data_IF_631300218162
#
_entry.id   IF_631300218162
#
_cell.length_a   1.000
_cell.length_b   1.000
_cell.length_c   1.000
_cell.angle_alpha   90.00
_cell.angle_beta   90.00
_cell.angle_gamma   90.00
#
_symmetry.space_group_name_H-M   'P 1'
#
loop_
_entity.id
_entity.type
_entity.pdbx_description
1 polymer ?
#
# COMPACT_ATOMS: atom_id res chain seq x y z
N UNK A 1 -16.86 21.65 -25.28
CA UNK A 1 -17.80 21.76 -24.20
C UNK A 1 -19.43 21.93 -25.41
N UNK A 2 -19.98 21.30 -25.43
CA UNK A 2 -20.91 21.47 -26.34
C UNK A 2 -22.23 21.31 -25.82
N UNK A 3 -22.24 20.43 -24.74
CA UNK A 3 -23.64 19.83 -24.10
C UNK A 3 -24.20 21.00 -23.03
N UNK A 4 -23.45 21.93 -22.30
CA UNK A 4 -23.19 22.38 -20.88
C UNK A 4 -24.46 24.02 -21.61
N UNK A 5 -25.78 23.94 -21.24
CA UNK A 5 -26.51 24.57 -21.19
C UNK A 5 -27.50 24.87 -22.87
N UNK A 6 -27.35 23.59 -23.28
CA UNK A 6 -28.37 23.27 -24.05
C UNK A 6 -29.55 23.42 -23.55
N UNK A 7 -31.01 24.03 -24.13
CA UNK A 7 -31.84 23.38 -23.68
C UNK A 7 -32.80 22.05 -23.78
N UNK A 8 -33.82 21.70 -23.32
CA UNK A 8 -34.07 20.07 -23.20
C UNK A 8 -34.44 19.50 -24.62
N UNK A 9 -34.71 18.46 -25.36
CA UNK A 9 -34.79 17.72 -26.69
C UNK A 9 -33.63 17.79 -27.42
N UNK A 10 -34.07 17.70 -28.71
CA UNK A 10 -32.96 17.90 -29.65
C UNK A 10 -32.85 19.51 -29.97
N UNK A 11 -31.65 19.74 -29.82
CA UNK A 11 -30.84 20.93 -30.60
C UNK A 11 -29.87 20.34 -31.81
N UNK A 12 -29.73 21.26 -33.09
CA UNK A 12 -29.04 21.36 -34.18
C UNK A 12 -27.20 21.27 -33.69
N UNK A 13 -26.97 22.28 -32.49
CA UNK A 13 -25.99 22.21 -31.99
C UNK A 13 -25.46 20.46 -31.19
N UNK A 14 -26.59 19.82 -30.87
CA UNK A 14 -25.75 18.66 -30.45
C UNK A 14 -25.44 17.57 -31.64
N UNK A 15 -25.85 17.69 -32.51
CA UNK A 15 -25.02 16.99 -33.92
C UNK A 15 -23.76 17.76 -33.83
N UNK A 16 -22.88 18.70 -33.31
CA UNK A 16 -21.17 18.38 -32.79
C UNK A 16 -20.79 17.50 -31.81
N UNK A 17 -21.30 17.05 -31.34
CA UNK A 17 -21.18 15.87 -30.53
C UNK A 17 -20.19 14.93 -31.14
N UNK A 18 -20.55 14.65 -32.50
CA UNK A 18 -19.61 13.32 -33.55
C UNK A 18 -18.67 14.01 -33.88
N UNK A 19 -18.29 14.86 -34.57
CA UNK A 19 -16.97 15.69 -34.74
C UNK A 19 -16.09 14.96 -33.21
N UNK A 20 -16.14 15.19 -32.46
CA UNK A 20 -15.58 14.64 -31.38
C UNK A 20 -15.53 13.16 -30.88
N UNK A 21 -16.26 12.84 -30.89
CA UNK A 21 -16.67 11.40 -30.85
C UNK A 21 -15.64 10.52 -32.03
N UNK A 22 -15.81 11.08 -33.00
CA UNK A 22 -15.07 10.13 -34.23
C UNK A 22 -13.84 10.66 -34.47
N UNK A 23 -13.57 11.95 -34.29
CA UNK A 23 -12.08 12.58 -34.40
C UNK A 23 -11.25 12.03 -33.18
N UNK A 24 -12.07 12.23 -32.08
CA UNK A 24 -11.17 11.97 -30.83
C UNK A 24 -11.04 10.52 -30.37
N UNK A 25 -12.70 9.56 -30.81
CA UNK A 25 -12.73 8.53 -30.25
C UNK A 25 -11.64 7.51 -31.32
N UNK A 26 -11.37 7.82 -33.00
CA UNK A 26 -10.03 7.21 -33.61
C UNK A 26 -8.90 7.71 -33.25
N UNK A 27 -8.39 9.24 -32.82
CA UNK A 27 -6.99 9.46 -32.04
C UNK A 27 -7.16 9.09 -30.99
N UNK A 28 -8.01 8.89 -29.79
CA UNK A 28 -7.98 8.89 -28.53
C UNK A 28 -8.09 7.29 -28.63
N UNK A 29 -8.27 6.12 -29.31
CA UNK A 29 -8.68 4.97 -29.03
C UNK A 29 -7.11 4.43 -29.81
N UNK A 30 -6.50 4.88 -30.89
CA UNK A 30 -4.80 4.69 -31.11
C UNK A 30 -3.82 5.22 -29.82
N UNK A 31 -4.34 6.40 -29.53
CA UNK A 31 -3.46 6.71 -28.18
C UNK A 31 -3.80 5.76 -26.94
N UNK A 32 -4.28 5.35 -26.95
CA UNK A 32 -4.74 4.54 -25.36
C UNK A 32 -4.52 3.10 -26.02
N UNK A 33 -4.73 2.82 -27.00
CA UNK A 33 -3.99 1.15 -27.40
C UNK A 33 -2.41 1.21 -27.70
N UNK A 34 -1.86 2.69 -28.06
CA UNK A 34 -0.21 2.83 -28.01
C UNK A 34 0.11 2.81 -26.84
N UNK A 35 -0.47 3.55 -25.90
CA UNK A 35 -0.14 3.28 -24.55
C UNK A 35 -0.12 2.44 -23.85
N UNK A 36 -1.21 1.33 -24.12
CA UNK A 36 -1.77 0.29 -23.27
C UNK A 36 -0.36 -0.81 -23.93
N UNK A 37 0.21 -1.00 -25.23
CA UNK A 37 1.20 -1.39 -25.74
C UNK A 37 2.40 -1.27 -25.06
N UNK A 38 2.61 0.30 -25.01
CA UNK A 38 3.61 0.42 -24.44
C UNK A 38 4.05 0.04 -23.07
N UNK A 39 3.14 0.40 -22.18
CA UNK A 39 2.50 -0.26 -20.63
C UNK A 39 3.01 -1.51 -20.77
N UNK A 40 2.77 -1.99 -21.66
CA UNK A 40 2.83 -3.93 -21.70
C UNK A 40 4.24 -4.00 -21.49
N UNK A 41 4.85 -3.31 -22.88
CA UNK A 41 5.88 -3.81 -22.92
C UNK A 41 7.54 -3.15 -22.29
N UNK A 42 7.32 -2.45 -20.98
CA UNK A 42 7.94 -2.11 -19.59
C UNK A 42 7.31 -3.26 -19.10
N UNK A 43 6.11 -3.42 -18.69
CA UNK A 43 5.79 -4.39 -17.74
C UNK A 43 6.35 -6.14 -17.68
N UNK A 44 6.61 -6.29 -19.18
CA UNK A 44 7.54 -7.47 -19.22
C UNK A 44 9.11 -7.51 -19.75
N UNK A 45 9.25 -6.31 -19.62
CA UNK A 45 11.01 -5.76 -19.95
C UNK A 45 11.65 -5.45 -18.60
N UNK A 46 10.66 -5.42 -17.40
CA UNK A 46 11.16 -5.04 -16.54
C UNK A 46 11.37 -5.68 -15.65
N UNK A 47 13.35 -5.50 -15.35
CA UNK A 47 13.66 -5.85 -14.48
C UNK A 47 13.62 -6.11 -13.08
N UNK A 48 13.48 -6.20 -12.10
CA UNK A 48 13.42 -6.32 -10.79
C UNK A 48 14.76 -6.38 -10.08
N UNK A 49 14.78 -5.46 -9.20
CA UNK A 49 16.06 -5.74 -8.18
C UNK A 49 15.50 -6.38 -6.71
N UNK A 50 15.17 -7.69 -6.64
CA UNK A 50 14.55 -7.88 -5.75
C UNK A 50 15.35 -7.98 -3.99
N UNK A 51 16.59 -8.22 -4.04
CA UNK A 51 17.50 -7.74 -2.67
C UNK A 51 18.00 -5.87 -2.46
N UNK A 52 17.49 -4.92 -3.36
CA UNK A 52 17.50 -4.06 -3.31
C UNK A 52 16.17 -3.13 -2.67
N UNK A 53 14.94 -3.86 -3.37
CA UNK A 53 13.70 -3.85 -2.47
C UNK A 53 13.62 -4.39 -1.26
N UNK A 54 14.32 -5.26 -1.02
CA UNK A 54 14.33 -5.92 0.44
C UNK A 54 15.40 -5.31 1.42
N UNK A 55 16.05 -4.86 1.03
CA UNK A 55 16.82 -3.48 1.85
C UNK A 55 16.22 -2.01 2.22
N UNK A 56 15.15 -2.00 0.70
CA UNK A 56 14.38 -1.07 1.46
C UNK A 56 13.53 -0.62 2.34
N UNK A 57 12.95 -2.14 2.43
CA UNK A 57 11.80 -2.51 3.72
C UNK A 57 12.32 -1.75 4.95
N UNK A 58 12.07 -0.71 5.57
CA UNK A 58 11.93 -0.36 6.86
C UNK A 58 11.47 -1.11 7.77
N UNK A 59 12.10 -0.86 8.91
CA UNK A 59 11.75 -1.57 10.44
C UNK A 59 10.18 -0.74 11.16
N UNK A 60 10.67 0.24 10.68
CA UNK A 60 9.19 0.90 10.94
C UNK A 60 8.00 0.18 10.39
N UNK A 61 7.91 -0.36 9.62
CA UNK A 61 6.62 -1.06 9.09
C UNK A 61 6.30 -2.44 9.67
N UNK A 62 6.78 -2.67 10.74
CA UNK A 62 6.19 -3.52 11.75
C UNK A 62 5.46 -3.02 12.89
N UNK A 63 5.63 -1.84 13.20
CA UNK A 63 5.06 -0.78 14.31
C UNK A 63 3.52 -0.56 14.24
N UNK A 64 3.38 -0.77 12.71
CA UNK A 64 2.37 -0.74 12.35
C UNK A 64 1.04 -2.09 12.81
N UNK A 65 1.78 -3.14 12.65
CA UNK A 65 1.36 -4.37 12.38
C UNK A 65 1.48 -4.67 14.10
N UNK A 66 2.10 -4.22 14.61
CA UNK A 66 1.89 -4.60 16.47
C UNK A 66 0.71 -3.62 16.99
N UNK A 67 0.63 -2.16 16.27
CA UNK A 67 -0.71 -2.09 16.90
C UNK A 67 -1.47 -2.38 16.52
N UNK A 68 -2.12 -3.07 15.30
CA UNK A 68 -2.89 -3.62 15.05
C UNK A 68 -2.79 -5.19 15.63
N UNK A 69 -2.08 -5.63 15.88
CA UNK A 69 -2.51 -6.76 16.65
C UNK A 69 -3.06 -6.35 18.37
N UNK A 70 -2.69 -5.43 18.95
CA UNK A 70 -3.11 -5.04 20.11
C UNK A 70 -4.74 -4.55 20.01
N UNK A 71 -5.22 -3.82 18.83
CA UNK A 71 -6.19 -3.44 18.51
C UNK A 71 -7.39 -4.77 18.45
N UNK A 72 -6.88 -5.89 17.83
CA UNK A 72 -7.51 -7.01 17.48
C UNK A 72 -7.52 -7.34 19.35
N UNK A 73 -6.81 -7.71 19.89
CA UNK A 73 -7.13 -7.98 21.04
C UNK A 73 -7.59 -6.94 22.06
N UNK A 74 -8.48 -5.77 21.56
CA UNK A 74 -9.07 -5.06 22.40
C UNK A 74 -9.05 -3.85 23.34
N UNK A 75 -7.33 -3.04 22.49
CA UNK A 75 -6.87 -2.01 22.96
C UNK A 75 -7.04 -1.01 22.35
N UNK A 76 -7.54 -0.09 23.00
CA UNK A 76 -8.22 1.11 21.45
C UNK A 76 -6.94 1.97 21.08
N UNK A 77 -6.92 2.19 19.96
CA UNK A 77 -6.10 2.74 18.89
C UNK A 77 -5.35 3.48 19.58
N UNK A 78 -5.73 4.27 20.14
CA UNK A 78 -4.90 5.44 20.57
C UNK A 78 -3.48 4.91 21.74
N UNK A 79 -4.06 3.94 22.38
CA UNK A 79 -3.13 3.37 23.55
C UNK A 79 -2.32 2.31 22.74
N UNK A 80 -2.59 1.88 21.87
CA UNK A 80 -1.67 0.79 20.82
C UNK A 80 -0.88 1.72 20.08
N UNK A 81 -1.01 2.64 19.49
CA UNK A 81 -0.22 3.36 19.02
C UNK A 81 1.13 4.09 20.32
N UNK A 82 0.48 4.51 21.15
CA UNK A 82 1.86 4.72 22.24
C UNK A 82 2.55 3.52 22.75
N UNK A 83 1.76 2.26 22.93
CA UNK A 83 2.67 0.86 22.89
C UNK A 83 3.56 0.63 21.82
N UNK A 84 3.18 0.59 20.65
CA UNK A 84 3.94 0.41 19.65
C UNK A 84 5.42 1.39 19.30
N UNK A 85 4.89 2.47 19.41
CA UNK A 85 5.63 3.91 19.68
C UNK A 85 6.97 3.62 20.75
N UNK A 86 6.90 3.07 21.91
CA UNK A 86 7.78 2.55 23.46
C UNK A 86 8.40 1.20 22.56
N UNK A 87 7.57 0.17 22.02
CA UNK A 87 8.23 -1.13 21.20
C UNK A 87 9.68 -0.64 20.17
N UNK A 88 8.85 0.31 19.20
CA UNK A 88 9.77 1.13 18.10
C UNK A 88 11.18 1.84 18.90
N UNK A 89 10.81 3.03 20.05
CA UNK A 89 12.30 3.31 20.74
C UNK A 89 12.93 2.21 21.44
N UNK A 90 12.25 1.22 21.99
CA UNK A 90 13.15 0.35 22.89
C UNK A 90 13.93 -0.72 21.46
N UNK A 91 14.12 -0.72 20.64
CA UNK A 91 14.28 -1.25 19.56
C UNK A 91 15.76 -0.66 19.02
N UNK A 92 15.17 0.66 18.70
CA UNK A 92 16.13 1.64 18.07
C UNK A 92 17.25 1.44 19.48
N UNK A 93 16.83 1.94 20.63
CA UNK A 93 18.12 2.06 21.74
C UNK A 93 18.65 0.88 21.88
N UNK A 94 18.77 -0.41 21.17
CA UNK A 94 19.25 -1.77 21.83
C UNK A 94 19.80 -1.98 19.98
N UNK A 95 19.91 -0.97 19.16
CA UNK A 95 19.94 -1.33 17.91
C UNK A 95 19.78 -2.52 16.90
N UNK A 96 18.54 -3.14 17.43
CA UNK A 96 18.36 -4.70 16.95
C UNK A 96 16.96 -4.16 16.19
N UNK A 97 16.55 -5.01 15.35
CA UNK A 97 15.27 -4.76 14.46
C UNK A 97 14.24 -4.95 15.60
N UNK A 98 12.90 -4.27 15.14
CA UNK A 98 11.63 -5.01 15.74
C UNK A 98 11.17 -6.20 16.16
N UNK A 99 11.35 -7.13 15.21
CA UNK A 99 11.06 -8.25 15.00
C UNK A 99 12.49 -9.48 15.85
N UNK A 100 13.10 -8.76 16.30
CA UNK A 100 14.53 -9.47 17.30
C UNK A 100 14.07 -9.12 18.82
N UNK A 101 12.76 -8.42 18.99
CA UNK A 101 12.60 -8.04 20.78
C UNK A 101 11.83 -9.63 20.97
N UNK A 102 12.35 -9.94 22.21
CA UNK A 102 11.88 -11.22 22.76
C UNK A 102 10.56 -10.79 23.51
N UNK A 103 9.86 -11.89 23.47
CA UNK A 103 8.52 -11.74 24.14
C UNK A 103 8.48 -11.00 25.67
N UNK A 104 9.88 -11.63 26.63
CA UNK A 104 9.90 -10.88 27.87
C UNK A 104 9.94 -9.31 27.73
N UNK A 105 10.85 -8.51 26.63
CA UNK A 105 10.63 -7.29 26.05
C UNK A 105 10.17 -6.53 25.82
N UNK A 106 8.70 -7.49 25.14
CA UNK A 106 7.41 -6.37 24.73
C UNK A 106 6.52 -6.62 25.83
N UNK A 107 6.67 -7.94 26.77
CA UNK A 107 5.70 -8.06 28.14
C UNK A 107 6.29 -6.65 28.87
N UNK A 108 7.34 -6.50 29.05
CA UNK A 108 8.22 -5.56 30.40
C UNK A 108 7.61 -3.87 29.34
N UNK A 109 7.43 -3.60 28.02
CA UNK A 109 6.52 -2.54 27.59
C UNK A 109 5.17 -2.40 28.04
N UNK A 110 4.44 -3.67 27.89
CA UNK A 110 2.82 -3.89 28.21
C UNK A 110 2.80 -5.39 28.25
N UNK A 111 2.08 -5.70 29.80
CA UNK A 111 1.44 -6.72 29.84
C UNK A 111 0.64 -7.51 29.17
N UNK A 112 0.30 -7.13 27.67
CA UNK A 112 -1.17 -7.58 26.77
C UNK A 112 -0.63 -8.39 25.96
N UNK A 113 1.28 -8.37 25.44
CA UNK A 113 1.61 -9.09 24.85
C UNK A 113 1.62 -10.78 25.42
N UNK A 114 1.01 -11.43 24.38
CA UNK A 114 1.40 -12.81 24.53
C UNK A 114 2.27 -13.21 23.32
N UNK A 115 2.37 -14.69 23.48
CA UNK A 115 3.23 -15.70 22.49
C UNK A 115 3.06 -15.41 21.07
N UNK A 116 1.65 -15.01 20.87
CA UNK A 116 1.45 -15.20 19.65
C UNK A 116 1.61 -13.81 18.77
N UNK A 117 2.16 -13.20 19.48
CA UNK A 117 2.66 -11.79 19.26
C UNK A 117 3.68 -11.77 18.19
N UNK A 118 4.14 -12.98 18.29
CA UNK A 118 5.92 -13.34 17.71
C UNK A 118 5.20 -13.56 15.98
N UNK A 119 4.13 -14.25 16.24
CA UNK A 119 3.73 -14.90 14.77
C UNK A 119 3.34 -13.46 14.14
N UNK A 120 3.21 -11.93 14.23
CA UNK A 120 3.09 -11.24 13.56
C UNK A 120 4.44 -10.96 12.71
N UNK A 121 5.46 -11.09 13.63
CA UNK A 121 6.94 -10.67 12.51
C UNK A 121 6.96 -11.89 11.60
N UNK A 122 6.59 -13.14 12.18
CA UNK A 122 7.02 -14.26 11.14
C UNK A 122 5.94 -14.55 9.74
N UNK A 123 4.74 -13.93 9.81
CA UNK A 123 3.80 -13.98 9.12
C UNK A 123 4.34 -13.13 7.99
N UNK A 124 4.60 -11.61 8.10
CA UNK A 124 4.97 -10.93 7.53
C UNK A 124 6.78 -11.17 6.96
N UNK A 125 7.49 -11.72 7.95
CA UNK A 125 8.40 -12.34 7.02
C UNK A 125 8.10 -13.66 6.04
N UNK A 126 7.11 -13.81 5.54
CA UNK A 126 6.74 -15.05 4.96
C UNK A 126 5.67 -14.38 3.68
N UNK A 127 5.31 -13.44 3.89
CA UNK A 127 4.67 -12.53 3.06
C UNK A 127 5.62 -12.16 2.08
N UNK A 128 6.31 -11.82 2.56
CA UNK A 128 7.67 -10.73 2.08
C UNK A 128 8.65 -11.95 1.37
N UNK A 129 8.89 -13.17 1.80
CA UNK A 129 9.50 -14.12 1.01
C UNK A 129 8.79 -14.96 -0.21
N UNK A 130 7.55 -15.20 0.17
CA UNK A 130 6.44 -15.44 -1.34
C UNK A 130 6.43 -14.55 -1.98
N UNK A 131 6.88 -13.24 -2.45
CA UNK A 131 7.10 -12.13 -3.35
C UNK A 131 5.86 -11.55 -3.60
N UNK A 132 5.15 -11.45 -2.65
CA UNK A 132 4.50 -10.54 -2.95
C UNK A 132 4.54 -8.88 -2.50
N UNK A 133 5.97 -8.54 -2.22
CA UNK A 133 6.09 -6.79 -2.10
C UNK A 133 7.92 -7.33 -2.97
#
# INVERSE_FOLDING_TARGET
MTQKGLPQVYQKDSQKSWEPTYVGSCKDYLGISDSLQIAQGILVTLDIKPERMKAALDLFMLATDLADYLVRNGVPFRETHHISGRCFAESEKRGIPMNELSLEQLEAIDGRFEEDVLHVFEKRRDERSQGWL
#
